data_IF_990241967557
#
_entry.id   IF_990241967557
#
_cell.length_a   1.000
_cell.length_b   1.000
_cell.length_c   1.000
_cell.angle_alpha   90.00
_cell.angle_beta   90.00
_cell.angle_gamma   90.00
#
_symmetry.space_group_name_H-M   'P 1'
#
loop_
_entity.id
_entity.type
_entity.pdbx_description
1 polymer ?
#
# COMPACT_ATOMS: atom_id res chain seq x y z
N UNK A 1 25.96 3.90 -53.45
CA UNK A 1 27.02 2.92 -52.59
C UNK A 1 28.06 2.85 -51.49
N UNK A 2 27.41 2.46 -50.44
CA UNK A 2 28.19 2.53 -49.00
C UNK A 2 27.65 4.15 -48.23
N UNK A 3 27.18 3.77 -46.80
CA UNK A 3 26.86 4.66 -45.74
C UNK A 3 25.13 4.94 -46.12
N UNK A 4 24.02 4.39 -45.14
CA UNK A 4 23.04 4.71 -44.64
C UNK A 4 22.46 3.14 -44.35
N UNK A 5 22.57 2.89 -42.95
CA UNK A 5 22.18 1.74 -42.32
C UNK A 5 22.56 1.62 -40.65
N UNK A 6 21.96 2.52 -39.99
CA UNK A 6 21.64 2.31 -38.80
C UNK A 6 20.15 3.33 -38.52
N UNK A 7 19.12 2.36 -38.63
CA UNK A 7 17.98 2.95 -37.97
C UNK A 7 17.09 1.60 -38.19
N UNK A 8 17.48 0.83 -36.81
CA UNK A 8 16.86 -0.42 -36.06
C UNK A 8 14.81 0.16 -36.13
N UNK A 9 14.02 0.28 -37.05
CA UNK A 9 12.54 0.23 -36.77
C UNK A 9 12.11 -1.20 -37.57
N UNK A 10 12.19 -2.13 -36.77
CA UNK A 10 11.14 -2.98 -36.94
C UNK A 10 11.30 -4.57 -35.92
N UNK A 11 9.89 -4.27 -35.08
CA UNK A 11 9.66 -5.07 -33.85
C UNK A 11 9.26 -5.97 -34.87
N UNK A 12 9.62 -7.45 -35.22
CA UNK A 12 9.15 -8.43 -35.89
C UNK A 12 8.94 -9.24 -34.46
N UNK A 13 7.87 -9.47 -34.64
CA UNK A 13 7.59 -10.68 -33.13
C UNK A 13 8.60 -11.81 -33.40
N UNK A 14 9.60 -12.40 -33.10
CA UNK A 14 9.92 -13.57 -33.03
C UNK A 14 9.19 -14.33 -31.77
N UNK A 15 7.99 -15.17 -32.57
CA UNK A 15 7.33 -16.45 -31.64
C UNK A 15 8.86 -17.19 -31.22
N UNK A 16 9.38 -16.95 -29.84
CA UNK A 16 10.07 -18.04 -29.40
C UNK A 16 9.40 -18.54 -28.06
N UNK A 17 9.47 -20.11 -29.02
CA UNK A 17 8.75 -21.05 -28.03
C UNK A 17 10.08 -21.73 -27.11
N UNK A 18 10.09 -21.25 -25.93
CA UNK A 18 11.14 -22.14 -25.07
C UNK A 18 10.49 -22.28 -23.63
N UNK A 19 10.81 -23.23 -23.46
CA UNK A 19 10.10 -24.14 -22.22
C UNK A 19 10.34 -23.11 -20.49
N UNK A 20 9.62 -23.25 -19.94
CA UNK A 20 9.81 -22.75 -18.51
C UNK A 20 10.76 -23.49 -17.57
N UNK A 21 12.22 -23.18 -17.28
CA UNK A 21 12.42 -23.71 -16.02
C UNK A 21 12.06 -24.40 -14.70
N UNK A 22 12.48 -25.98 -14.76
CA UNK A 22 11.23 -25.76 -13.14
C UNK A 22 11.54 -25.08 -11.75
N UNK A 23 10.49 -24.48 -11.12
CA UNK A 23 10.76 -24.69 -9.70
C UNK A 23 10.26 -23.33 -9.85
N UNK A 24 8.95 -22.77 -9.83
CA UNK A 24 7.32 -22.42 -9.38
C UNK A 24 6.46 -22.61 -9.48
N UNK A 25 5.62 -23.08 -9.20
CA UNK A 25 4.92 -23.89 -9.58
C UNK A 25 3.71 -22.48 -10.41
N UNK A 26 3.41 -22.13 -11.12
CA UNK A 26 2.57 -20.97 -12.22
C UNK A 26 1.14 -21.70 -12.43
N UNK A 27 0.23 -20.95 -10.70
CA UNK A 27 -0.80 -21.46 -10.27
C UNK A 27 -1.72 -20.71 -11.44
N UNK A 28 -3.16 -21.03 -11.99
CA UNK A 28 -3.80 -20.76 -13.02
C UNK A 28 -3.37 -20.14 -14.37
N UNK A 29 -3.56 -21.02 -15.49
CA UNK A 29 -3.26 -20.31 -16.42
C UNK A 29 -4.96 -20.01 -17.48
N UNK A 30 -4.83 -18.46 -17.04
CA UNK A 30 -6.32 -17.70 -17.82
C UNK A 30 -7.36 -17.94 -16.61
N UNK A 31 -8.55 -17.20 -16.95
CA UNK A 31 -9.70 -17.01 -16.17
C UNK A 31 -11.03 -16.54 -16.93
N UNK A 32 -12.22 -18.15 -16.55
CA UNK A 32 -12.81 -17.60 -17.40
C UNK A 32 -13.74 -16.50 -16.64
N UNK A 33 -14.32 -15.70 -17.64
CA UNK A 33 -15.02 -14.58 -16.93
C UNK A 33 -16.40 -14.68 -17.61
N UNK A 34 -17.74 -15.64 -17.30
CA UNK A 34 -18.66 -15.97 -17.62
C UNK A 34 -18.54 -16.70 -19.20
N UNK A 35 -18.90 -15.81 -20.41
CA UNK A 35 -18.99 -16.73 -21.31
C UNK A 35 -17.73 -16.59 -22.66
N UNK A 36 -16.40 -15.93 -22.15
CA UNK A 36 -15.33 -15.85 -22.64
C UNK A 36 -14.15 -16.21 -21.27
N UNK A 37 -12.76 -16.36 -21.94
CA UNK A 37 -11.89 -16.54 -21.40
C UNK A 37 -10.55 -15.11 -21.67
N UNK A 38 -10.04 -15.17 -20.09
CA UNK A 38 -8.70 -13.85 -20.35
C UNK A 38 -7.50 -15.02 -20.11
N UNK A 39 -6.57 -14.67 -20.70
CA UNK A 39 -5.20 -14.61 -20.44
C UNK A 39 -5.18 -14.29 -19.20
N UNK A 40 -4.35 -14.76 -18.02
CA UNK A 40 -4.14 -14.21 -16.92
C UNK A 40 -3.18 -15.62 -16.47
N UNK A 41 -2.35 -15.26 -15.51
CA UNK A 41 -1.37 -15.51 -14.51
C UNK A 41 -1.26 -15.09 -12.79
N UNK A 42 -1.55 -16.26 -11.94
CA UNK A 42 -1.49 -15.99 -10.27
C UNK A 42 -0.29 -16.26 -10.08
N UNK A 43 1.01 -15.72 -9.36
CA UNK A 43 1.92 -16.41 -8.21
C UNK A 43 2.19 -15.69 -6.98
N UNK A 44 3.10 -16.14 -6.18
CA UNK A 44 3.29 -16.09 -4.86
C UNK A 44 2.28 -15.73 -3.67
N UNK A 45 2.49 -15.55 -2.80
CA UNK A 45 1.23 -15.18 -1.91
C UNK A 45 1.56 -14.33 -0.57
N UNK A 46 0.61 -13.45 0.15
CA UNK A 46 0.69 -12.04 1.13
C UNK A 46 -0.65 -11.21 1.05
N UNK A 47 -0.57 -10.55 1.84
CA UNK A 47 -1.73 -10.04 2.35
C UNK A 47 -2.34 -9.26 1.24
N UNK A 48 -1.94 -9.17 0.57
CA UNK A 48 -2.07 -8.00 -1.00
C UNK A 48 -2.20 -9.09 -2.05
N UNK A 49 -3.00 -8.52 -2.93
CA UNK A 49 -3.05 -8.82 -4.28
C UNK A 49 -2.35 -8.06 -5.23
N UNK A 50 -1.23 -7.52 -5.37
CA UNK A 50 -1.01 -6.88 -6.71
C UNK A 50 -1.30 -7.51 -7.93
N UNK A 51 -2.38 -6.21 -8.35
CA UNK A 51 -2.91 -6.35 -9.59
C UNK A 51 -2.40 -5.50 -10.85
N UNK A 52 -1.78 -6.00 -12.12
CA UNK A 52 -1.09 -5.49 -13.09
C UNK A 52 -2.15 -5.23 -14.20
N UNK A 53 -1.97 -3.71 -14.97
CA UNK A 53 -2.82 -3.20 -15.55
C UNK A 53 -1.74 -2.45 -16.86
N UNK A 54 -1.93 -3.64 -17.59
CA UNK A 54 -1.28 -2.94 -18.92
C UNK A 54 -1.23 -1.67 -19.71
N UNK A 55 -0.31 -1.32 -20.89
CA UNK A 55 -0.94 0.08 -21.69
C UNK A 55 -2.03 -0.95 -22.44
N UNK A 56 -2.14 0.33 -23.52
CA UNK A 56 -2.76 0.32 -24.64
C UNK A 56 -2.18 -0.84 -25.77
N UNK A 57 -3.34 -1.59 -26.12
CA UNK A 57 -2.73 -3.24 -27.05
C UNK A 57 -1.52 -3.84 -26.12
N UNK A 58 -1.36 -3.50 -24.91
CA UNK A 58 -0.28 -4.43 -24.91
C UNK A 58 -0.68 -5.87 -23.85
N UNK A 59 0.09 -6.69 -24.02
CA UNK A 59 -0.59 -8.69 -23.12
C UNK A 59 0.09 -7.87 -21.54
N UNK A 60 -0.16 -9.23 -20.91
CA UNK A 60 0.93 -9.80 -19.89
C UNK A 60 2.00 -9.52 -20.09
N UNK A 61 2.66 -10.05 -21.05
CA UNK A 61 4.13 -10.40 -21.30
C UNK A 61 4.86 -9.30 -20.95
N UNK A 62 4.76 -7.82 -20.80
CA UNK A 62 4.97 -6.89 -20.91
C UNK A 62 5.66 -6.83 -19.40
N UNK A 63 4.98 -7.86 -18.39
CA UNK A 63 4.96 -7.64 -16.76
C UNK A 63 6.13 -8.62 -16.43
N UNK A 64 7.08 -9.15 -17.88
CA UNK A 64 7.55 -10.85 -17.30
C UNK A 64 8.71 -10.43 -16.23
N UNK A 65 9.41 -8.66 -16.27
CA UNK A 65 10.76 -8.49 -15.86
C UNK A 65 10.40 -7.85 -14.29
N UNK A 66 8.87 -7.81 -14.21
CA UNK A 66 8.86 -7.13 -12.80
C UNK A 66 7.63 -8.17 -12.19
N UNK A 67 6.87 -8.96 -12.58
CA UNK A 67 5.80 -9.57 -12.21
C UNK A 67 6.43 -10.94 -11.04
N UNK A 68 7.57 -11.64 -11.59
CA UNK A 68 8.17 -12.88 -10.75
C UNK A 68 8.94 -12.06 -9.45
N UNK A 69 9.63 -11.03 -9.55
CA UNK A 69 10.38 -10.33 -8.66
C UNK A 69 9.36 -10.11 -7.25
N UNK A 70 8.29 -9.50 -7.72
CA UNK A 70 7.17 -9.23 -7.06
C UNK A 70 6.59 -10.25 -6.12
N UNK A 71 6.26 -11.22 -7.28
CA UNK A 71 6.21 -12.56 -6.40
C UNK A 71 6.80 -13.33 -5.41
N UNK A 72 8.14 -12.79 -5.44
CA UNK A 72 9.24 -13.59 -4.13
C UNK A 72 8.38 -13.13 -3.00
N UNK A 73 7.57 -11.77 -3.04
CA UNK A 73 7.19 -11.21 -1.33
C UNK A 73 5.93 -10.80 -1.43
N UNK A 74 5.08 -10.93 -2.25
CA UNK A 74 3.28 -10.48 -2.39
C UNK A 74 3.24 -11.13 -3.53
N UNK A 75 1.26 -11.73 -3.57
CA UNK A 75 0.46 -12.29 -4.35
C UNK A 75 0.38 -11.59 -5.43
N UNK A 76 0.74 -11.89 -7.45
CA UNK A 76 0.65 -10.97 -7.94
C UNK A 76 -0.53 -11.79 -8.89
N UNK A 77 -0.89 -10.86 -9.45
CA UNK A 77 -2.02 -11.28 -10.57
C UNK A 77 -2.05 -10.04 -11.81
N UNK A 78 -1.82 -10.50 -13.11
CA UNK A 78 -1.12 -10.24 -14.28
C UNK A 78 -2.56 -11.19 -15.26
N UNK A 79 -2.55 -10.35 -15.97
CA UNK A 79 -3.97 -10.68 -16.95
C UNK A 79 -3.92 -9.78 -18.36
N UNK A 80 -4.14 -10.38 -19.74
CA UNK A 80 -4.00 -9.62 -20.97
C UNK A 80 -6.07 -9.25 -21.18
N UNK A 81 -5.96 -8.10 -21.21
CA UNK A 81 -7.72 -7.43 -21.39
C UNK A 81 -8.54 -8.09 -22.57
N UNK A 82 -9.27 -8.73 -22.54
CA UNK A 82 -10.23 -9.50 -23.61
C UNK A 82 -10.08 -8.49 -25.14
N UNK A 83 -9.54 -9.83 -25.82
CA UNK A 83 -9.42 -9.06 -27.31
C UNK A 83 -7.89 -9.37 -27.10
N UNK A 84 -6.90 -9.14 -26.53
CA UNK A 84 -5.27 -8.67 -26.17
C UNK A 84 -4.59 -10.21 -26.23
N UNK A 85 -3.96 -10.16 -26.73
CA UNK A 85 -2.48 -11.84 -26.80
C UNK A 85 -3.14 -12.59 -26.72
N UNK A 86 -4.02 -13.97 -25.38
CA UNK A 86 -4.62 -14.84 -25.65
C UNK A 86 -5.89 -14.80 -24.96
N UNK A 87 -6.30 -13.58 -24.70
CA UNK A 87 -7.67 -13.47 -24.14
C UNK A 87 -8.69 -13.74 -25.72
N UNK A 88 -9.67 -14.22 -25.32
CA UNK A 88 -10.85 -13.61 -26.12
C UNK A 88 -11.78 -12.82 -26.15
N UNK A 89 -12.05 -12.02 -27.76
CA UNK A 89 -12.92 -11.23 -27.45
C UNK A 89 -14.13 -11.65 -26.83
N UNK A 90 -14.68 -10.26 -26.13
CA UNK A 90 -16.03 -9.96 -25.78
C UNK A 90 -16.53 -10.11 -26.15
N UNK A 91 -18.21 -11.11 -26.16
CA UNK A 91 -19.24 -11.24 -27.20
C UNK A 91 -19.83 -9.83 -26.96
N UNK A 92 -19.69 -9.15 -26.12
CA UNK A 92 -20.92 -7.40 -26.60
C UNK A 92 -19.83 -6.74 -26.97
N UNK A 93 -20.67 -5.47 -27.40
CA UNK A 93 -20.25 -4.47 -28.03
C UNK A 93 -18.90 -3.44 -27.05
N UNK A 94 -17.53 -3.27 -27.57
CA UNK A 94 -17.32 -2.10 -26.38
C UNK A 94 -17.64 -0.94 -26.29
N UNK A 95 -17.83 -0.52 -25.03
CA UNK A 95 -17.44 1.00 -24.64
C UNK A 95 -16.98 2.02 -23.74
N UNK A 96 -16.66 2.76 -23.83
CA UNK A 96 -15.98 3.29 -22.65
C UNK A 96 -15.82 3.11 -21.15
N UNK A 97 -17.03 3.23 -21.15
CA UNK A 97 -17.51 2.81 -19.72
C UNK A 97 -17.54 0.77 -19.38
N UNK A 98 -17.60 0.22 -20.31
CA UNK A 98 -17.77 -0.93 -20.14
C UNK A 98 -15.89 -1.54 -19.92
N UNK A 99 -14.93 -0.79 -20.91
CA UNK A 99 -13.95 -0.98 -20.96
C UNK A 99 -12.76 -0.73 -19.54
N UNK A 100 -13.87 0.39 -19.11
CA UNK A 100 -13.15 0.65 -17.95
C UNK A 100 -13.51 0.23 -16.58
N UNK A 101 -14.67 -0.83 -16.63
CA UNK A 101 -14.87 -1.72 -15.88
C UNK A 101 -15.11 -3.09 -16.13
N UNK A 102 -13.92 -3.85 -16.96
CA UNK A 102 -13.74 -4.80 -17.23
C UNK A 102 -13.01 -6.04 -15.90
N UNK A 103 -11.88 -4.70 -15.18
CA UNK A 103 -11.74 -5.27 -14.10
C UNK A 103 -11.93 -6.27 -13.05
N UNK A 104 -13.61 -5.64 -12.87
CA UNK A 104 -14.54 -6.10 -11.87
C UNK A 104 -15.07 -7.90 -11.73
N UNK A 105 -15.43 -7.59 -12.72
CA UNK A 105 -15.88 -9.27 -13.31
C UNK A 105 -14.67 -10.43 -13.61
N UNK A 106 -13.54 -9.90 -13.61
CA UNK A 106 -12.27 -10.38 -14.14
C UNK A 106 -11.61 -11.03 -12.47
N UNK A 107 -11.88 -9.79 -11.44
CA UNK A 107 -11.57 -9.80 -10.07
C UNK A 107 -12.45 -11.21 -9.24
N UNK A 108 -13.82 -11.07 -9.47
CA UNK A 108 -14.88 -11.96 -8.92
C UNK A 108 -14.51 -13.58 -9.68
N UNK A 109 -14.39 -13.68 -11.04
CA UNK A 109 -13.86 -14.93 -12.04
C UNK A 109 -12.88 -15.57 -11.36
N UNK A 110 -11.62 -14.39 -10.97
CA UNK A 110 -10.32 -15.28 -10.47
C UNK A 110 -10.48 -15.49 -8.84
N UNK A 111 -11.39 -15.03 -8.12
CA UNK A 111 -11.84 -15.33 -6.69
C UNK A 111 -10.46 -14.27 -5.87
N UNK A 112 -10.20 -12.96 -6.47
CA UNK A 112 -9.32 -12.26 -5.98
C UNK A 112 -9.89 -11.56 -4.83
N UNK A 113 -9.19 -11.16 -3.53
CA UNK A 113 -9.74 -10.68 -2.23
C UNK A 113 -9.28 -9.84 -1.88
N UNK A 114 -9.63 -8.13 -1.53
CA UNK A 114 -9.60 -7.19 -1.66
C UNK A 114 -8.75 -7.04 -0.27
N UNK A 115 -8.33 -6.40 0.37
CA UNK A 115 -7.21 -5.02 -0.79
C UNK A 115 -6.25 -5.17 -1.51
N UNK A 116 -6.52 -4.77 -2.36
CA UNK A 116 -5.94 -4.81 -3.87
C UNK A 116 -4.31 -3.53 -4.08
N UNK A 117 -3.31 -3.81 -4.30
CA UNK A 117 -1.89 -3.04 -5.13
C UNK A 117 -2.44 -3.12 -6.30
N UNK A 118 -2.39 -1.93 -7.19
CA UNK A 118 -2.70 -1.69 -8.26
C UNK A 118 -1.67 -1.07 -9.05
N UNK A 119 -1.31 -1.69 -9.87
CA UNK A 119 -0.08 -1.14 -10.74
C UNK A 119 -0.48 -0.80 -12.20
N UNK A 120 -0.71 0.71 -12.70
CA UNK A 120 -0.71 0.89 -14.13
C UNK A 120 -0.14 1.68 -14.78
N UNK A 121 0.27 0.66 -16.15
CA UNK A 121 1.26 1.40 -17.29
C UNK A 121 0.28 2.11 -18.27
N UNK A 122 0.79 3.56 -18.37
CA UNK A 122 0.42 4.27 -19.78
C UNK A 122 -1.33 3.81 -19.35
N UNK A 123 -2.11 3.75 -20.47
CA UNK A 123 -3.84 3.74 -20.57
C UNK A 123 -4.03 2.69 -18.90
N UNK A 124 -3.01 1.92 -18.76
CA UNK A 124 -3.57 1.01 -17.56
C UNK A 124 -3.19 2.11 -16.50
N UNK A 125 -2.60 2.53 -16.05
CA UNK A 125 -2.81 4.10 -15.03
C UNK A 125 -4.41 4.55 -15.08
N UNK A 126 -4.73 4.73 -16.20
CA UNK A 126 -6.18 5.36 -16.59
C UNK A 126 -7.30 4.29 -15.60
N UNK A 127 -7.38 3.47 -16.22
CA UNK A 127 -7.91 2.35 -16.01
C UNK A 127 -8.39 2.26 -14.22
N UNK A 128 -6.92 1.99 -13.70
CA UNK A 128 -6.60 1.70 -12.26
C UNK A 128 -7.22 2.65 -10.89
N UNK A 129 -7.31 3.44 -11.98
CA UNK A 129 -7.79 5.39 -11.49
C UNK A 129 -9.27 5.06 -11.09
N UNK A 130 -10.05 5.00 -12.21
CA UNK A 130 -11.27 4.61 -12.50
C UNK A 130 -11.82 3.29 -11.70
N UNK A 131 -11.00 2.16 -11.38
CA UNK A 131 -11.36 1.19 -10.66
C UNK A 131 -10.93 1.64 -9.32
N UNK A 132 -10.49 2.46 -8.63
CA UNK A 132 -10.46 3.17 -7.32
C UNK A 132 -11.19 3.78 -6.81
N UNK A 133 -11.50 4.69 -8.25
CA UNK A 133 -12.79 5.53 -7.64
C UNK A 133 -13.93 5.10 -7.65
N UNK A 134 -14.30 3.64 -7.96
CA UNK A 134 -15.34 2.88 -8.08
C UNK A 134 -15.50 2.19 -6.57
N UNK A 135 -14.42 1.94 -6.83
CA UNK A 135 -14.32 0.51 -5.43
C UNK A 135 -12.64 1.23 -4.17
N UNK A 136 -12.96 2.25 -3.62
CA UNK A 136 -12.09 3.09 -2.75
C UNK A 136 -11.64 2.66 -1.51
N UNK A 137 -12.40 1.55 -1.07
CA UNK A 137 -12.32 0.63 0.22
C UNK A 137 -11.24 -0.21 -0.39
N UNK A 138 -11.73 -0.97 -1.13
CA UNK A 138 -10.98 -2.27 -1.66
C UNK A 138 -9.51 -1.96 -2.17
N UNK A 139 -9.36 -0.69 -2.12
CA UNK A 139 -7.80 -0.52 -2.89
C UNK A 139 -6.47 -0.27 -1.67
N UNK A 140 -5.28 -1.01 -1.31
CA UNK A 140 -4.45 -0.50 -0.41
C UNK A 140 -3.33 0.36 -1.00
N UNK A 141 -3.44 0.73 -2.17
CA UNK A 141 -1.78 1.08 -2.31
C UNK A 141 -2.44 1.40 -3.89
N UNK A 142 -1.47 2.13 -4.90
CA UNK A 142 -1.35 2.44 -6.08
C UNK A 142 0.19 2.76 -6.39
N UNK A 143 0.47 1.95 -7.92
CA UNK A 143 1.31 2.53 -8.36
C UNK A 143 1.60 2.90 -10.32
N UNK A 144 1.93 3.96 -10.68
CA UNK A 144 1.44 4.34 -11.63
C UNK A 144 3.21 4.39 -12.69
N UNK A 145 3.00 3.69 -13.69
CA UNK A 145 4.47 3.54 -14.60
C UNK A 145 3.91 4.57 -15.32
N UNK A 146 4.36 5.74 -15.64
CA UNK A 146 4.32 6.56 -16.63
C UNK A 146 2.71 7.04 -17.25
N UNK A 147 2.17 7.29 -16.11
CA UNK A 147 0.17 6.94 -16.53
C UNK A 147 -0.23 7.76 -17.69
N UNK A 148 -1.22 7.31 -18.46
CA UNK A 148 -1.94 8.44 -19.66
C UNK A 148 -2.70 9.03 -18.70
N UNK A 149 -2.77 10.65 -18.87
CA UNK A 149 -3.50 11.49 -18.58
C UNK A 149 -4.28 12.58 -19.33
N UNK A 150 -5.62 12.35 -18.91
CA UNK A 150 -7.06 12.50 -19.52
C UNK A 150 -6.68 13.88 -20.49
N UNK A 151 -6.18 15.11 -19.76
CA UNK A 151 -6.05 16.41 -20.15
C UNK A 151 -4.59 16.62 -20.58
N UNK A 152 -3.57 15.21 -21.10
CA UNK A 152 -2.78 15.71 -22.00
C UNK A 152 -2.95 16.15 -22.93
N UNK A 153 -3.19 15.68 -24.23
CA UNK A 153 -3.90 16.46 -25.73
C UNK A 153 -4.11 18.03 -25.24
N UNK A 154 -5.30 18.15 -24.13
CA UNK A 154 -6.13 19.43 -23.98
C UNK A 154 -4.64 20.54 -23.86
N UNK A 155 -4.01 20.29 -22.27
CA UNK A 155 -2.83 20.62 -22.19
C UNK A 155 -1.49 21.03 -23.74
N UNK A 156 -0.97 19.58 -24.46
CA UNK A 156 -0.72 19.96 -25.41
C UNK A 156 -1.12 21.07 -26.66
N UNK A 157 -2.21 21.11 -27.26
CA UNK A 157 -3.18 21.93 -27.91
C UNK A 157 -2.74 23.33 -27.73
N UNK A 158 -2.77 23.54 -26.18
CA UNK A 158 -2.52 25.34 -25.90
C UNK A 158 -1.14 25.36 -26.35
N UNK A 159 -0.35 24.25 -26.31
CA UNK A 159 1.41 24.69 -27.21
C UNK A 159 1.02 24.82 -28.62
N UNK A 160 0.59 24.13 -28.93
CA UNK A 160 0.81 23.69 -30.45
C UNK A 160 -0.74 23.38 -31.09
N UNK A 161 -1.68 23.31 -31.35
CA UNK A 161 -2.86 22.38 -31.82
C UNK A 161 -2.67 21.50 -33.20
N UNK A 162 -1.99 22.41 -33.76
CA UNK A 162 -1.83 21.98 -35.32
C UNK A 162 -1.01 20.93 -35.70
N UNK A 163 0.33 20.80 -34.63
CA UNK A 163 1.41 19.22 -34.48
C UNK A 163 0.84 18.75 -34.32
N UNK A 164 -0.29 18.73 -32.93
CA UNK A 164 -1.02 17.63 -32.20
C UNK A 164 -1.81 16.89 -32.74
N UNK A 165 -2.31 17.50 -33.70
CA UNK A 165 -3.75 17.32 -35.05
C UNK A 165 -2.81 16.47 -35.92
N UNK A 166 -1.04 17.04 -36.46
CA UNK A 166 -0.08 15.91 -37.04
C UNK A 166 0.33 15.19 -36.54
N UNK A 167 0.35 14.90 -35.38
CA UNK A 167 0.76 13.11 -34.33
C UNK A 167 -0.24 12.65 -34.49
N UNK A 168 -1.52 13.04 -34.43
CA UNK A 168 -2.48 11.89 -33.93
C UNK A 168 -3.19 11.58 -35.56
N UNK A 169 -2.81 12.12 -36.53
CA UNK A 169 -3.03 12.02 -38.22
C UNK A 169 -1.90 10.82 -38.22
N UNK A 170 -0.49 11.14 -37.67
CA UNK A 170 0.33 10.49 -38.08
C UNK A 170 0.26 9.23 -37.05
N UNK A 171 -0.13 9.39 -35.90
CA UNK A 171 -0.26 7.70 -35.00
C UNK A 171 -1.52 6.93 -35.60
N UNK A 172 -2.20 7.50 -36.21
CA UNK A 172 -3.45 6.84 -36.36
C UNK A 172 -2.91 6.07 -38.05
N UNK A 173 -2.41 6.36 -38.65
CA UNK A 173 -1.46 5.59 -40.01
C UNK A 173 -0.78 4.57 -39.22
N UNK A 174 -0.27 4.48 -38.68
CA UNK A 174 0.79 3.45 -37.42
C UNK A 174 -0.50 2.32 -36.62
N UNK A 175 -1.50 3.34 -36.65
CA UNK A 175 -2.28 2.11 -35.46
C UNK A 175 -2.76 0.79 -37.10
N UNK A 176 -1.99 -0.57 -36.04
CA UNK A 176 -2.97 -1.81 -36.99
C UNK A 176 -4.38 -1.75 -37.02
N UNK A 177 -4.65 -2.10 -38.06
CA UNK A 177 -6.38 -2.48 -38.51
C UNK A 177 -6.89 -3.26 -37.28
N UNK A 178 -6.82 -4.22 -36.64
CA UNK A 178 -7.26 -5.17 -35.43
C UNK A 178 -7.48 -4.06 -34.31
N UNK A 179 -6.53 -2.47 -34.09
CA UNK A 179 -6.82 -1.93 -33.19
C UNK A 179 -7.01 -0.86 -33.29
N UNK A 180 -7.72 -0.22 -34.21
CA UNK A 180 -8.48 1.08 -34.79
C UNK A 180 -9.63 1.45 -33.71
N UNK A 181 -10.55 -0.07 -33.29
CA UNK A 181 -11.71 0.04 -32.86
C UNK A 181 -11.30 0.56 -31.48
N UNK A 182 -10.13 -0.15 -30.83
CA UNK A 182 -10.33 0.25 -29.85
C UNK A 182 -9.47 1.23 -29.41
N UNK A 183 -8.05 1.88 -30.07
CA UNK A 183 -7.63 2.94 -29.77
C UNK A 183 -8.78 4.61 -30.13
N UNK A 184 -9.58 4.37 -30.92
CA UNK A 184 -10.47 5.10 -30.95
C UNK A 184 -11.62 5.20 -30.10
N UNK A 185 -11.70 4.12 -29.24
CA UNK A 185 -12.65 3.79 -27.93
C UNK A 185 -12.32 4.85 -26.77
N UNK A 186 -10.81 4.58 -26.40
CA UNK A 186 -9.48 5.56 -25.46
C UNK A 186 -10.05 6.54 -25.81
N UNK A 187 -9.16 6.95 -27.27
CA UNK A 187 -9.68 8.60 -27.25
C UNK A 187 -10.73 9.24 -26.92
N UNK A 188 -11.87 8.46 -27.17
CA UNK A 188 -13.37 9.11 -27.12
C UNK A 188 -13.53 8.94 -24.92
N UNK A 189 -12.60 8.01 -24.28
CA UNK A 189 -12.76 8.19 -23.44
C UNK A 189 -12.02 9.11 -22.58
N UNK A 190 -10.84 9.24 -23.29
CA UNK A 190 -9.61 10.37 -22.87
C UNK A 190 -10.56 11.40 -23.06
N UNK A 191 -11.28 12.27 -24.19
CA UNK A 191 -11.86 12.83 -24.74
C UNK A 191 -12.82 13.57 -23.64
N UNK A 192 -13.92 12.49 -23.46
CA UNK A 192 -15.17 12.50 -22.62
C UNK A 192 -14.13 13.10 -21.04
N UNK A 193 -13.67 12.07 -20.68
CA UNK A 193 -13.09 12.44 -18.72
C UNK A 193 -12.02 13.83 -18.72
N UNK A 194 -11.79 14.01 -19.80
CA UNK A 194 -11.12 15.37 -19.35
C UNK A 194 -11.42 16.56 -19.31
N UNK A 195 -13.22 16.51 -19.90
CA UNK A 195 -14.36 17.19 -19.51
C UNK A 195 -14.51 17.52 -18.24
N UNK A 196 -14.33 16.77 -16.85
CA UNK A 196 -14.35 16.47 -16.11
C UNK A 196 -13.32 16.79 -15.04
N UNK A 197 -13.96 17.36 -13.39
CA UNK A 197 -12.76 17.42 -12.87
C UNK A 197 -12.14 15.96 -12.41
N UNK A 198 -10.63 16.33 -12.04
CA UNK A 198 -9.60 15.00 -11.34
C UNK A 198 -10.57 13.74 -10.76
N UNK A 199 -10.93 12.37 -10.85
CA UNK A 199 -11.52 12.04 -9.88
C UNK A 199 -10.73 12.25 -8.80
N UNK A 200 -11.38 12.36 -7.45
CA UNK A 200 -10.99 11.85 -6.09
C UNK A 200 -10.41 10.55 -6.45
N UNK A 201 -9.33 10.34 -5.31
CA UNK A 201 -8.58 8.59 -5.03
C UNK A 201 -8.74 8.58 -3.96
N UNK A 202 -8.66 7.13 -3.40
CA UNK A 202 -8.40 6.79 -2.06
C UNK A 202 -7.17 7.48 -1.51
N UNK A 203 -7.11 7.54 -0.43
CA UNK A 203 -5.56 8.12 0.14
C UNK A 203 -4.62 7.24 1.20
N UNK A 204 -4.53 6.45 -0.14
CA UNK A 204 -2.94 5.47 0.36
C UNK A 204 -1.95 5.76 -0.17
N UNK A 205 -1.16 5.03 0.18
CA UNK A 205 0.63 5.30 -0.23
C UNK A 205 0.11 4.66 -1.88
N UNK A 206 0.97 5.73 -2.39
CA UNK A 206 1.23 5.70 -3.81
C UNK A 206 2.65 6.72 -4.71
N UNK A 207 2.68 5.77 -5.47
CA UNK A 207 4.49 6.30 -6.26
C UNK A 207 3.76 6.61 -7.78
N UNK A 208 4.16 7.49 -8.31
CA UNK A 208 3.59 7.75 -9.89
C UNK A 208 5.46 7.69 -10.52
N UNK A 209 5.64 6.83 -11.23
CA UNK A 209 6.76 7.05 -12.32
C UNK A 209 6.68 7.71 -13.79
N UNK A 210 7.96 8.91 -13.80
CA UNK A 210 7.61 9.16 -14.93
C UNK A 210 8.54 9.59 -15.46
N UNK A 211 8.70 9.45 -17.18
CA UNK A 211 9.82 9.67 -18.06
C UNK A 211 9.39 10.60 -18.21
N UNK A 212 11.00 11.65 -18.34
CA UNK A 212 11.34 12.74 -18.84
C UNK A 212 12.56 12.73 -19.97
N UNK A 213 11.98 11.38 -20.51
CA UNK A 213 13.39 11.33 -21.50
C UNK A 213 12.87 11.96 -22.92
N UNK A 214 13.85 13.01 -23.39
CA UNK A 214 14.05 13.52 -23.97
C UNK A 214 14.42 12.74 -25.43
N UNK A 215 13.90 13.28 -26.83
CA UNK A 215 15.12 13.13 -27.97
C UNK A 215 16.16 14.25 -28.62
N UNK A 216 16.81 13.66 -28.99
CA UNK A 216 17.94 14.76 -29.61
C UNK A 216 16.71 15.22 -31.14
N UNK A 217 16.07 14.14 -31.71
CA UNK A 217 15.83 14.69 -33.02
C UNK A 217 13.79 14.37 -32.67
N UNK A 218 13.19 15.00 -31.68
CA UNK A 218 11.66 14.12 -31.54
C UNK A 218 10.86 13.96 -33.10
N UNK A 219 10.18 12.29 -32.68
CA UNK A 219 9.45 12.34 -33.89
C UNK A 219 8.23 12.63 -33.96
N UNK A 220 7.84 13.01 -32.77
CA UNK A 220 5.94 13.55 -32.56
C UNK A 220 6.32 14.66 -31.60
N UNK A 221 5.52 15.87 -31.70
CA UNK A 221 5.55 16.77 -30.84
C UNK A 221 5.51 16.59 -29.01
N UNK A 222 4.51 15.53 -29.05
CA UNK A 222 4.58 14.81 -27.45
C UNK A 222 5.86 14.37 -27.05
N UNK A 223 7.26 14.37 -27.65
CA UNK A 223 8.33 13.83 -27.06
C UNK A 223 9.56 14.82 -26.98
N UNK A 224 8.73 16.52 -27.63
CA UNK A 224 9.38 17.95 -27.35
C UNK A 224 9.67 18.08 -25.62
N UNK A 225 10.89 19.08 -25.69
CA UNK A 225 11.07 19.58 -24.03
C UNK A 225 9.75 20.43 -23.76
N UNK A 226 8.84 21.06 -24.12
CA UNK A 226 7.64 21.51 -23.96
C UNK A 226 6.45 20.63 -23.53
N UNK A 227 6.45 19.38 -24.47
CA UNK A 227 5.53 18.46 -24.54
C UNK A 227 5.65 17.33 -22.92
N UNK A 228 6.92 17.12 -22.76
CA UNK A 228 7.37 16.35 -21.41
C UNK A 228 7.69 17.23 -20.32
N UNK A 229 7.35 18.56 -20.43
CA UNK A 229 7.02 19.06 -19.22
C UNK A 229 5.78 18.85 -18.95
N UNK A 230 4.57 19.54 -19.91
CA UNK A 230 3.57 19.27 -19.56
C UNK A 230 3.29 17.74 -19.05
N UNK A 231 3.62 16.63 -19.71
CA UNK A 231 3.32 15.55 -19.10
C UNK A 231 3.62 15.36 -17.74
N UNK A 232 4.84 15.60 -17.11
CA UNK A 232 5.35 15.29 -15.77
C UNK A 232 4.47 16.32 -14.98
N UNK A 233 4.58 17.82 -15.25
CA UNK A 233 3.13 18.67 -14.59
C UNK A 233 1.72 17.78 -14.02
N UNK A 234 1.59 17.21 -15.25
CA UNK A 234 0.12 16.54 -15.02
C UNK A 234 0.31 15.03 -13.79
N UNK A 235 1.28 14.19 -13.98
CA UNK A 235 1.78 13.68 -13.01
C UNK A 235 1.98 13.72 -11.73
N UNK A 236 2.57 15.04 -11.23
CA UNK A 236 3.20 16.05 -10.24
C UNK A 236 1.38 16.53 -9.73
N UNK A 237 0.48 16.91 -10.43
CA UNK A 237 -1.34 17.01 -10.03
C UNK A 237 -1.54 15.75 -9.50
N UNK A 238 -1.60 14.71 -10.32
CA UNK A 238 -1.83 13.10 -9.97
C UNK A 238 -1.08 12.97 -8.49
N UNK A 239 -0.14 13.11 -8.51
CA UNK A 239 0.61 12.47 -6.97
C UNK A 239 0.35 13.39 -6.04
N UNK A 240 -0.48 14.60 -6.50
CA UNK A 240 -0.36 15.70 -4.60
C UNK A 240 -1.82 15.01 -4.42
N UNK A 241 -2.38 13.99 -4.76
CA UNK A 241 -3.74 13.91 -4.15
C UNK A 241 -3.42 12.80 -3.39
N UNK A 242 -2.26 12.73 -3.17
CA UNK A 242 -1.92 11.32 -1.93
C UNK A 242 -1.11 12.35 -0.94
N UNK A 243 -1.25 11.83 0.33
CA UNK A 243 -0.70 12.11 1.73
C UNK A 243 0.77 11.44 1.73
N UNK A 244 0.80 10.05 1.20
CA UNK A 244 2.01 9.42 1.26
C UNK A 244 2.20 8.48 -0.17
N UNK A 245 3.34 8.45 -0.12
CA UNK A 245 4.29 7.89 -1.22
C UNK A 245 5.55 8.80 -2.24
N UNK A 246 5.43 8.05 -3.18
CA UNK A 246 6.64 9.11 -4.35
C UNK A 246 6.51 9.28 -5.62
N UNK A 247 7.10 10.37 -5.92
CA UNK A 247 7.00 11.12 -7.12
C UNK A 247 8.41 10.73 -7.81
N UNK A 248 8.58 10.07 -8.63
CA UNK A 248 10.06 9.44 -9.15
C UNK A 248 10.14 10.34 -11.05
N UNK A 249 11.12 10.53 -10.74
CA UNK A 249 11.50 11.24 -12.05
C UNK A 249 12.50 10.24 -13.06
N UNK A 250 12.64 9.76 -14.36
CA UNK A 250 13.73 8.86 -14.85
C UNK A 250 14.08 9.60 -16.03
N UNK A 251 15.14 9.69 -16.72
CA UNK A 251 15.47 10.41 -18.12
C UNK A 251 16.06 9.24 -18.77
N UNK A 252 16.50 7.96 -18.20
CA UNK A 252 17.16 6.82 -18.68
C UNK A 252 16.41 5.72 -19.44
N UNK A 253 14.80 6.12 -19.29
CA UNK A 253 13.42 5.28 -20.19
C UNK A 253 13.25 6.02 -20.72
N UNK A 254 12.48 5.53 -21.46
CA UNK A 254 11.54 6.37 -22.32
C UNK A 254 9.93 5.59 -21.67
N UNK A 255 8.98 5.66 -22.47
CA UNK A 255 7.35 5.51 -22.25
C UNK A 255 7.54 4.13 -21.36
N UNK A 256 8.65 3.24 -21.88
CA UNK A 256 8.12 1.47 -21.40
C UNK A 256 9.02 1.49 -20.07
N UNK A 257 8.73 2.40 -18.86
CA UNK A 257 10.26 1.96 -17.59
C UNK A 257 10.05 0.68 -17.24
N UNK A 258 9.14 -0.20 -16.93
CA UNK A 258 8.58 -1.34 -17.04
C UNK A 258 9.78 -2.52 -17.76
N UNK A 259 10.04 -2.23 -19.24
CA UNK A 259 10.87 -2.65 -19.81
C UNK A 259 11.88 -2.47 -19.57
N UNK A 260 12.92 -1.14 -19.54
CA UNK A 260 13.72 -0.33 -19.99
C UNK A 260 14.49 -0.10 -18.54
N UNK A 261 13.94 0.02 -17.02
CA UNK A 261 14.14 -0.33 -16.08
C UNK A 261 13.34 -0.64 -15.16
N UNK A 262 12.95 -2.06 -15.08
CA UNK A 262 12.30 -3.36 -14.52
C UNK A 262 12.34 -2.87 -12.86
N UNK A 263 13.72 -2.42 -12.09
CA UNK A 263 14.07 -3.08 -11.33
C UNK A 263 13.40 -1.46 -10.32
N UNK A 264 13.36 -0.60 -10.82
CA UNK A 264 12.59 1.00 -10.63
C UNK A 264 11.25 0.91 -10.73
N UNK A 265 10.85 -0.24 -11.20
CA UNK A 265 9.14 -0.54 -11.26
C UNK A 265 9.37 -1.53 -10.13
N UNK A 266 9.53 -2.31 -9.81
CA UNK A 266 9.65 -3.05 -8.66
C UNK A 266 9.76 -2.65 -7.34
N UNK A 267 11.06 -1.64 -6.75
CA UNK A 267 11.00 -1.12 -5.93
C UNK A 267 9.66 -0.29 -5.82
N UNK A 268 9.41 0.82 -6.57
CA UNK A 268 8.29 1.22 -6.41
C UNK A 268 7.01 0.25 -5.41
N UNK A 269 6.82 -0.35 -6.38
CA UNK A 269 5.80 -1.49 -5.75
C UNK A 269 6.29 -1.86 -4.35
N UNK A 270 7.55 -2.81 -4.19
CA UNK A 270 7.92 -2.50 -2.86
C UNK A 270 7.53 -1.46 -1.80
N UNK A 271 8.25 -0.34 -2.27
CA UNK A 271 7.26 0.65 -1.05
C UNK A 271 5.96 0.85 -1.10
N UNK A 272 5.16 0.70 -2.09
CA UNK A 272 3.85 0.84 -1.74
C UNK A 272 3.11 -0.12 -1.01
N UNK A 273 3.91 -1.40 -1.48
CA UNK A 273 3.23 -2.44 -0.49
C UNK A 273 3.74 -2.54 1.72
N UNK A 274 5.12 -2.01 1.71
CA UNK A 274 5.70 -1.48 2.90
C UNK A 274 4.80 -0.16 3.35
N UNK A 275 4.13 0.99 2.84
CA UNK A 275 3.12 1.80 3.20
C UNK A 275 2.53 1.48 3.45
N UNK A 276 1.28 0.35 2.70
CA UNK A 276 0.05 0.17 2.88
C UNK A 276 0.73 -0.91 4.39
N UNK A 277 1.09 -1.67 4.75
CA UNK A 277 1.67 -3.13 5.26
C UNK A 277 1.45 -1.78 7.16
N UNK A 278 2.08 -0.50 6.91
CA UNK A 278 2.16 -0.03 7.80
C UNK A 278 1.39 0.87 8.20
N UNK A 279 0.34 1.46 7.20
CA UNK A 279 -0.86 2.05 7.19
C UNK A 279 -1.82 1.09 8.37
N UNK A 280 -2.01 -0.64 7.48
CA UNK A 280 -3.07 -1.32 8.16
C UNK A 280 -2.66 -1.46 9.41
N UNK A 281 -1.37 -1.73 10.02
CA UNK A 281 -1.07 -1.52 11.40
C UNK A 281 -1.17 -0.48 11.99
N UNK A 282 -1.07 0.55 11.82
CA UNK A 282 -1.28 1.28 12.64
C UNK A 282 -3.20 1.28 12.47
N UNK A 283 -3.81 1.28 11.57
CA UNK A 283 -5.32 1.31 11.75
C UNK A 283 -6.15 0.00 13.11
N UNK A 284 -5.22 -1.21 12.70
CA UNK A 284 -5.69 -2.45 13.55
C UNK A 284 -5.01 -1.54 15.03
N UNK A 285 -3.74 -0.91 15.05
CA UNK A 285 -3.51 -0.89 16.40
C UNK A 285 -4.68 0.53 17.36
N UNK A 286 -4.64 1.15 16.42
CA UNK A 286 -5.69 2.45 16.73
C UNK A 286 -7.08 1.73 17.24
N UNK A 287 -7.68 0.85 16.88
CA UNK A 287 -8.79 -0.33 16.24
C UNK A 287 -8.83 -0.37 18.27
N UNK A 288 -7.68 -1.58 18.32
CA UNK A 288 -7.09 -1.96 19.65
C UNK A 288 -7.25 -0.81 20.59
N UNK A 289 -6.37 0.25 20.62
CA UNK A 289 -6.74 1.01 21.15
C UNK A 289 -7.64 1.79 22.00
N UNK A 290 -8.90 2.02 21.11
CA UNK A 290 -10.28 2.34 20.83
C UNK A 290 -11.28 1.36 22.08
N UNK A 291 -10.79 0.38 21.62
CA UNK A 291 -11.14 -0.54 22.24
C UNK A 291 -11.01 -1.16 23.81
N UNK A 292 -9.70 -0.95 24.03
CA UNK A 292 -9.08 -0.77 25.10
C UNK A 292 -9.83 0.36 25.84
N UNK A 293 -9.45 1.02 25.53
CA UNK A 293 -10.25 2.78 26.26
C UNK A 293 -11.72 2.40 26.69
N UNK A 294 -12.67 2.02 25.57
CA UNK A 294 -14.08 1.63 25.79
C UNK A 294 -14.33 0.70 26.94
N UNK A 295 -13.34 -0.53 26.87
CA UNK A 295 -13.00 -1.48 28.48
C UNK A 295 -12.60 -0.93 30.10
N UNK A 296 -11.76 0.22 29.66
CA UNK A 296 -11.02 0.85 30.60
C UNK A 296 -12.27 1.85 31.10
N UNK A 297 -12.91 2.51 30.74
CA UNK A 297 -14.36 3.11 31.05
C UNK A 297 -15.26 2.09 31.20
N UNK A 298 -15.58 1.08 30.73
CA UNK A 298 -16.42 0.47 31.97
C UNK A 298 -15.97 -0.33 33.37
N UNK A 299 -14.99 -1.03 33.22
CA UNK A 299 -13.95 -1.08 34.49
C UNK A 299 -14.11 -0.21 35.51
N UNK A 300 -13.81 1.19 35.19
CA UNK A 300 -14.02 2.40 35.86
C UNK A 300 -15.27 2.34 36.45
N UNK A 301 -16.40 2.53 35.82
CA UNK A 301 -17.71 2.15 36.04
C UNK A 301 -17.73 1.02 37.56
N UNK A 302 -17.54 0.15 37.04
CA UNK A 302 -17.30 -1.24 37.95
C UNK A 302 -16.39 -0.87 39.24
N UNK A 303 -15.44 -0.71 38.90
CA UNK A 303 -14.59 -0.06 40.33
C UNK A 303 -15.85 0.85 41.06
N UNK A 304 -16.44 1.83 40.94
CA UNK A 304 -16.98 3.20 41.41
C UNK A 304 -18.58 1.58 42.25
N UNK A 305 -18.97 1.09 41.43
CA UNK A 305 -19.50 0.09 42.04
C UNK A 305 -19.10 -0.73 43.11
N UNK A 306 -18.24 -0.95 43.68
CA UNK A 306 -17.31 -1.86 44.24
C UNK A 306 -17.14 -3.50 43.56
N UNK A 307 -17.12 -3.66 42.34
CA UNK A 307 -17.00 -4.59 41.48
C UNK A 307 -15.41 -4.74 41.02
N UNK A 308 -14.80 -4.65 42.11
CA UNK A 308 -13.00 -4.83 41.38
C UNK A 308 -13.08 -6.50 40.83
N UNK A 309 -13.10 -7.07 41.43
CA UNK A 309 -12.63 -8.53 40.31
C UNK A 309 -13.32 -8.44 39.37
N UNK A 310 -14.67 -8.18 38.94
CA UNK A 310 -14.81 -7.72 37.40
C UNK A 310 -14.39 -6.76 36.66
N UNK A 311 -13.89 -5.74 37.23
CA UNK A 311 -13.14 -4.54 36.48
C UNK A 311 -11.87 -5.47 36.28
N UNK A 312 -11.13 -6.10 37.53
CA UNK A 312 -9.97 -6.40 37.02
C UNK A 312 -9.97 -7.72 35.39
N UNK A 313 -10.94 -8.79 35.13
CA UNK A 313 -10.90 -9.49 34.33
C UNK A 313 -11.66 -8.99 33.07
N UNK A 314 -12.15 -7.50 33.63
CA UNK A 314 -12.47 -7.10 31.90
C UNK A 314 -10.87 -6.30 31.22
N UNK A 315 -10.45 -5.96 31.99
CA UNK A 315 -9.16 -5.03 32.31
C UNK A 315 -8.37 -5.77 31.47
N UNK A 316 -8.53 -6.90 32.00
CA UNK A 316 -7.58 -8.13 31.55
C UNK A 316 -7.73 -8.77 29.89
N UNK A 317 -8.47 -8.71 30.52
CA UNK A 317 -9.55 -9.38 28.56
C UNK A 317 -9.12 -8.27 28.10
N UNK A 318 -9.48 -7.39 28.06
CA UNK A 318 -9.09 -6.51 26.78
C UNK A 318 -7.63 -6.17 26.90
N UNK A 319 -6.67 -5.96 27.47
CA UNK A 319 -5.27 -5.86 27.35
C UNK A 319 -5.10 -7.39 26.40
N UNK A 320 -5.45 -8.25 26.79
CA UNK A 320 -4.84 -9.29 25.91
C UNK A 320 -5.39 -9.36 24.63
N UNK A 321 -6.66 -9.12 24.45
CA UNK A 321 -6.98 -8.79 22.93
C UNK A 321 -6.16 -7.79 22.38
N UNK A 322 -5.72 -6.35 23.00
CA UNK A 322 -5.15 -5.81 21.87
C UNK A 322 -3.43 -5.95 21.46
N UNK A 323 -3.36 -7.05 22.19
CA UNK A 323 -1.81 -7.57 21.69
C UNK A 323 -0.75 -6.75 21.73
N UNK A 324 -1.13 -5.64 22.77
CA UNK A 324 0.32 -5.09 23.20
C UNK A 324 1.08 -5.54 24.00
N UNK A 325 2.23 -4.57 23.59
CA UNK A 325 3.92 -5.24 24.02
C UNK A 325 3.81 -4.47 25.34
N UNK A 326 4.88 -4.56 26.55
CA UNK A 326 4.85 -4.59 27.32
C UNK A 326 4.94 -2.56 27.75
N UNK A 327 5.80 -1.95 26.75
CA UNK A 327 5.93 -0.71 26.58
C UNK A 327 4.28 0.16 26.44
N UNK A 328 3.66 -0.87 25.63
CA UNK A 328 2.22 0.18 24.90
C UNK A 328 1.66 -0.14 26.16
N UNK A 329 1.34 -1.35 27.08
CA UNK A 329 0.37 -1.65 28.34
C UNK A 329 0.85 -0.79 29.41
N UNK A 330 2.66 -0.12 29.58
CA UNK A 330 3.09 0.88 30.54
C UNK A 330 2.23 2.01 30.25
N UNK A 331 2.53 2.59 28.88
CA UNK A 331 1.99 4.06 28.25
C UNK A 331 0.64 4.11 28.62
N UNK A 332 0.04 2.96 28.41
CA UNK A 332 -1.70 3.18 28.63
C UNK A 332 -1.74 3.33 30.40
N UNK A 333 -1.07 2.23 31.40
CA UNK A 333 -1.59 2.46 32.84
C UNK A 333 -0.58 3.60 33.20
N UNK A 334 0.53 4.58 32.90
CA UNK A 334 1.16 5.77 33.25
C UNK A 334 -0.28 6.77 32.35
N UNK A 335 -1.00 6.54 31.39
CA UNK A 335 -1.96 7.60 30.86
C UNK A 335 -3.13 7.99 31.30
N UNK A 336 -3.64 6.74 31.95
CA UNK A 336 -4.87 6.07 33.14
C UNK A 336 -4.49 7.23 34.46
N UNK A 337 -3.44 7.13 34.76
CA UNK A 337 -2.83 7.46 36.16
C UNK A 337 -2.69 9.26 36.06
N UNK A 338 -2.26 9.38 34.62
CA UNK A 338 -1.65 11.10 34.51
C UNK A 338 -2.78 11.48 34.33
N UNK A 339 -3.30 11.54 32.64
CA UNK A 339 -4.48 12.19 32.10
C UNK A 339 -6.08 12.09 32.80
N UNK A 340 -6.50 10.29 33.13
CA UNK A 340 -7.58 10.02 33.82
C UNK A 340 -7.68 10.04 35.20
N UNK A 341 -6.51 10.40 35.75
CA UNK A 341 -6.30 10.21 37.84
C UNK A 341 -7.29 8.98 38.24
N UNK A 342 -7.03 8.25 37.78
CA UNK A 342 -7.76 6.88 37.98
C UNK A 342 -6.95 5.23 38.40
N UNK A 343 -6.29 6.02 39.83
CA UNK A 343 -5.01 5.51 40.20
C UNK A 343 -5.07 3.86 40.22
N UNK A 344 -6.22 3.54 40.98
CA UNK A 344 -7.14 2.26 40.65
C UNK A 344 -7.18 1.54 39.56
N UNK A 345 -7.76 1.65 38.73
CA UNK A 345 -7.79 1.34 37.09
C UNK A 345 -6.19 1.24 36.52
N UNK A 346 -5.37 2.14 36.89
CA UNK A 346 -4.08 2.45 36.22
C UNK A 346 -3.22 1.23 37.11
N UNK A 347 -3.60 0.74 38.21
CA UNK A 347 -2.68 -0.28 39.26
C UNK A 347 -3.84 -1.36 38.65
N UNK A 348 -4.52 -1.72 38.11
CA UNK A 348 -4.97 -2.84 37.29
C UNK A 348 -4.45 -3.35 35.97
N UNK A 349 -4.24 -2.08 35.42
CA UNK A 349 -3.14 -2.17 33.90
C UNK A 349 -2.10 -2.64 34.22
N UNK A 350 -1.25 -2.09 34.97
CA UNK A 350 -0.04 -2.12 35.78
C UNK A 350 0.21 -3.77 36.10
N UNK A 351 -0.68 -4.02 36.76
CA UNK A 351 -1.24 -5.46 37.33
C UNK A 351 -0.74 -6.76 36.35
N UNK A 352 -1.68 -6.48 35.40
CA UNK A 352 -1.45 -7.07 33.86
C UNK A 352 -0.01 -7.33 33.31
N UNK A 353 0.15 -6.18 33.43
CA UNK A 353 1.97 -5.82 32.66
C UNK A 353 2.91 -6.85 33.36
N UNK A 354 3.16 -6.40 34.56
CA UNK A 354 3.92 -7.24 35.46
C UNK A 354 3.61 -8.83 35.06
N UNK A 355 2.47 -9.30 35.48
CA UNK A 355 1.94 -10.64 35.10
C UNK A 355 2.45 -11.23 33.99
N UNK A 356 2.50 -10.64 32.86
CA UNK A 356 2.02 -10.48 31.50
C UNK A 356 4.03 -10.93 31.17
N UNK A 357 4.69 -9.92 31.58
CA UNK A 357 5.89 -9.93 31.47
C UNK A 357 6.68 -10.00 33.14
N UNK A 358 6.61 -11.25 33.32
CA UNK A 358 7.20 -11.61 34.99
C UNK A 358 9.41 -10.99 34.87
N UNK A 359 9.70 -11.21 33.44
CA UNK A 359 10.90 -10.69 33.59
C UNK A 359 11.26 -9.44 33.45
N UNK A 360 10.52 -8.68 33.15
CA UNK A 360 10.51 -7.20 33.20
C UNK A 360 10.96 -6.17 34.19
N UNK A 361 12.07 -6.39 34.66
CA UNK A 361 12.49 -5.08 35.85
C UNK A 361 11.11 -3.65 35.72
N UNK A 362 11.13 -3.51 34.63
CA UNK A 362 10.43 -2.23 34.16
C UNK A 362 8.84 -2.58 34.26
N UNK A 363 8.44 -3.45 34.11
CA UNK A 363 7.17 -4.04 34.37
C UNK A 363 6.71 -4.01 36.19
N UNK A 364 7.68 -4.31 36.52
CA UNK A 364 7.54 -4.77 38.23
C UNK A 364 7.53 -3.28 38.95
N UNK A 365 8.83 -2.54 38.66
CA UNK A 365 8.82 -0.88 39.19
C UNK A 365 7.91 -0.19 38.62
N UNK A 366 7.35 -0.04 37.25
CA UNK A 366 5.60 0.43 36.98
C UNK A 366 4.66 0.17 38.07
N UNK A 367 4.20 -1.36 38.15
CA UNK A 367 3.19 -1.62 39.09
C UNK A 367 3.37 -0.89 40.30
N UNK A 368 4.93 -1.27 41.37
CA UNK A 368 5.26 -1.21 42.88
C UNK A 368 4.84 0.93 42.52
N UNK A 369 5.33 1.45 41.63
CA UNK A 369 4.41 2.90 41.80
C UNK A 369 3.09 3.23 41.91
N UNK A 370 2.43 2.39 41.29
CA UNK A 370 1.20 2.45 41.78
C UNK A 370 0.47 1.75 42.62
N UNK A 371 1.16 0.56 42.95
CA UNK A 371 1.06 0.17 44.43
C UNK A 371 1.18 1.36 45.22
N UNK A 372 1.74 2.39 45.03
CA UNK A 372 2.13 3.88 46.28
C UNK A 372 0.74 4.26 46.37
N UNK A 373 0.44 5.14 45.00
CA UNK A 373 -0.59 5.72 44.80
C UNK A 373 -1.66 4.96 45.01
N UNK A 374 -2.02 3.64 45.06
CA UNK A 374 -3.56 3.14 45.97
C UNK A 374 -3.06 2.51 47.45
N UNK A 375 -2.17 3.22 47.61
CA UNK A 375 -1.70 2.98 49.51
C UNK A 375 -1.41 2.12 49.43
N UNK A 376 -0.79 0.94 48.66
CA UNK A 376 -0.35 -0.59 48.99
C UNK A 376 1.24 -0.55 49.19
N UNK A 377 1.75 -0.05 50.15
CA UNK A 377 3.13 0.24 50.05
C UNK A 377 3.80 -1.13 50.59
N UNK A 378 3.73 -2.18 51.18
CA UNK A 378 3.44 -3.61 51.89
C UNK A 378 3.93 -3.72 50.05
N UNK A 379 2.84 -4.15 49.10
CA UNK A 379 2.99 -5.03 47.81
C UNK A 379 3.71 -4.35 46.85
N UNK A 380 3.86 -2.72 47.12
CA UNK A 380 5.00 -2.19 46.41
C UNK A 380 6.12 -2.17 46.53
N UNK A 381 6.73 -2.32 47.82
CA UNK A 381 8.04 -2.88 48.31
C UNK A 381 8.25 -4.50 47.54
N UNK A 382 7.75 -5.42 47.28
CA UNK A 382 7.61 -6.88 46.80
C UNK A 382 8.24 -6.52 45.28
N UNK A 383 7.52 -5.59 45.14
CA UNK A 383 7.75 -5.68 43.29
C UNK A 383 8.92 -4.62 42.92
N UNK A 384 9.28 -3.49 43.86
CA UNK A 384 10.45 -3.09 43.55
C UNK A 384 11.31 -4.00 43.79
N UNK A 385 11.39 -4.72 45.00
CA UNK A 385 12.69 -5.52 45.58
C UNK A 385 12.61 -6.83 44.11
N UNK A 386 11.42 -7.35 43.58
CA UNK A 386 11.80 -7.87 42.17
C UNK A 386 12.18 -7.48 40.68
N UNK A 387 12.01 -6.01 40.91
CA UNK A 387 12.56 -5.00 39.74
C UNK A 387 14.33 -4.92 39.94
N UNK A 388 14.65 -5.04 41.27
CA UNK A 388 16.09 -4.51 41.39
C UNK A 388 16.47 -6.40 41.06
N UNK A 389 16.08 -7.30 41.40
CA UNK A 389 16.64 -8.64 41.36
C UNK A 389 17.29 -8.72 39.83
N UNK A 390 15.67 -8.64 38.73
CA UNK A 390 15.59 -8.44 37.49
C UNK A 390 16.35 -7.82 36.70
N UNK A 391 16.78 -6.52 37.44
CA UNK A 391 17.39 -5.35 36.45
C UNK A 391 19.06 -5.63 36.91
N UNK A 392 19.81 -6.39 38.13
CA UNK A 392 20.56 -6.94 38.53
C UNK A 392 21.14 -8.11 37.47
N UNK A 393 20.01 -9.00 36.98
CA UNK A 393 20.15 -10.30 36.72
C UNK A 393 20.61 -9.89 34.51
N UNK A 394 19.76 -8.73 34.34
CA UNK A 394 19.69 -8.23 33.18
C UNK A 394 20.52 -7.08 32.64
N UNK A 395 21.34 -6.75 33.63
CA UNK A 395 22.73 -5.91 33.23
C UNK A 395 21.54 -4.40 33.05
N UNK A 396 21.00 -4.47 33.58
CA UNK A 396 20.34 -2.68 33.22
C UNK A 396 21.10 -1.73 33.93
N UNK A 397 21.23 -0.61 32.91
CA UNK A 397 21.81 0.63 33.38
C UNK A 397 21.98 1.44 34.84
N UNK A 398 23.11 1.81 35.04
CA UNK A 398 23.49 2.30 36.68
C UNK A 398 22.00 3.48 37.00
N UNK A 399 21.76 4.24 36.22
CA UNK A 399 20.62 5.04 36.06
C UNK A 399 19.59 4.81 36.28
N UNK A 400 18.94 3.46 35.49
CA UNK A 400 17.66 2.50 35.62
C UNK A 400 17.53 1.85 37.79
N UNK A 401 18.84 1.39 37.85
CA UNK A 401 18.97 0.52 38.99
C UNK A 401 18.67 1.68 40.43
N UNK A 402 19.15 3.19 39.96
CA UNK A 402 19.20 4.04 40.99
C UNK A 402 17.50 4.68 41.14
N UNK A 403 17.08 4.62 39.92
CA UNK A 403 15.42 4.73 39.84
C UNK A 403 14.56 3.70 40.72
N UNK A 404 15.00 2.80 40.79
CA UNK A 404 14.67 0.99 41.15
C UNK A 404 14.48 1.41 42.80
N UNK A 405 15.83 1.46 43.23
CA UNK A 405 16.16 1.61 45.04
C UNK A 405 15.37 2.76 45.26
N UNK A 406 15.14 3.88 44.61
CA UNK A 406 14.65 5.09 45.03
C UNK A 406 13.38 4.76 45.16
N UNK A 407 12.99 3.93 44.49
CA UNK A 407 11.21 3.51 44.33
C UNK A 407 11.20 2.89 45.61
N UNK A 408 12.14 1.75 46.21
CA UNK A 408 11.97 0.56 47.04
C UNK A 408 12.07 1.49 48.50
N UNK A 409 12.79 2.78 48.52
CA UNK A 409 12.81 3.04 49.71
C UNK A 409 11.90 4.26 50.02
N UNK A 410 11.43 4.39 48.83
CA UNK A 410 10.17 5.24 48.93
C UNK A 410 8.82 4.47 49.59
N UNK A 411 9.02 2.89 49.24
CA UNK A 411 7.93 2.04 50.20
C UNK A 411 8.20 1.91 51.22
N UNK A 412 9.46 1.45 51.71
CA UNK A 412 9.38 1.95 52.83
C UNK A 412 9.72 2.98 53.54
N UNK A 413 9.82 4.01 53.38
CA UNK A 413 9.21 4.87 54.57
C UNK A 413 7.89 5.09 54.77
N UNK A 414 7.12 4.40 53.35
CA UNK A 414 5.43 4.61 53.29
C UNK A 414 4.93 3.60 54.24
N UNK A 415 5.80 2.65 54.41
CA UNK A 415 5.46 1.11 55.79
C UNK A 415 5.81 1.66 57.22
N UNK A 416 6.88 2.65 57.35
CA UNK A 416 7.42 3.48 58.34
C UNK A 416 6.24 4.17 59.25
N UNK A 417 4.84 4.88 58.54
CA UNK A 417 4.21 6.08 58.95
C UNK A 417 2.79 5.16 58.97
#
# INVERSE_FOLDING_TARGET
>A
MKQLFSGKFAAVTLMSACLLAPGVAASQQGVKVGAYHVDAASAGSGPYTVIFESGFASDLSVWRKVAPEIAKTAKVFVYSRAGIGKSDARPEARTPQRSSAELDPLIEAAHLSPPYILVGHSYGGYLIRLFAQRHPEQVAGMVFVDPSMERFDTELKKLDAAKVAQDQKYLDTLTPAPLKAESKLVDEAFAAASLLPAPRLPDVPAVVLTSTMVREQPEFFMHTVPAVGVWRSLHEQLFLQFSSGSHVVTANSGHNIHLEEPALVAGAIQQVIAGATAQEQRRVRKLAQDKLLQALDRADALLKAQRASEAGQLVDSALKESRFGENDINGVGYMVLGKRKQPQLAALVMKFNADTFPASANAHDSYGELLLEVKQPLQAKAQFQQAIALGTAGDKSPQAMEGYRKNLARAEQALAR
#
